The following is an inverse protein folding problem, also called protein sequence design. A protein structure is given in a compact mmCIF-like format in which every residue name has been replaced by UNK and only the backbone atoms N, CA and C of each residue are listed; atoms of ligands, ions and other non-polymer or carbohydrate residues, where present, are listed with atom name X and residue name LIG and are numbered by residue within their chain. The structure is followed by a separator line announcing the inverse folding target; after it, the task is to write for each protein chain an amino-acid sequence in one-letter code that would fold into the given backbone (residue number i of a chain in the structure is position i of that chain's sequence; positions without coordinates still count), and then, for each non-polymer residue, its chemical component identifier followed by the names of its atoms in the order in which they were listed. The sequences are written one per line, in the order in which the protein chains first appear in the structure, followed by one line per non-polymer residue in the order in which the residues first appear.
data_IF_558418606948
#
_entry.id   IF_558418606948
#
_cell.length_a   1.000
_cell.length_b   1.000
_cell.length_c   1.000
_cell.angle_alpha   90.00
_cell.angle_beta   90.00
_cell.angle_gamma   90.00
#
_symmetry.space_group_name_H-M   'P 1'
#
loop_
_entity.id
_entity.type
_entity.pdbx_description
1 polymer ?
#
# COMPACT_ATOMS: atom_id res chain seq x y z
N UNK A 1 -13.00 44.66 43.28
CA UNK A 1 -13.56 43.49 44.24
C UNK A 1 -14.96 42.95 43.66
N UNK A 2 -14.74 41.67 43.56
CA UNK A 2 -16.23 41.12 42.84
C UNK A 2 -16.31 40.73 42.21
N UNK A 3 -15.63 39.60 41.70
CA UNK A 3 -16.35 38.45 40.20
C UNK A 3 -16.14 36.96 40.58
N UNK A 4 -17.72 36.37 40.33
CA UNK A 4 -18.42 35.52 41.35
C UNK A 4 -17.92 34.10 40.47
N UNK A 5 -17.27 33.29 40.79
CA UNK A 5 -16.93 32.20 40.27
C UNK A 5 -18.00 30.88 40.34
N UNK A 6 -18.53 30.66 39.15
CA UNK A 6 -20.20 29.81 39.04
C UNK A 6 -18.91 28.56 38.94
N UNK A 7 -19.22 28.02 40.19
CA UNK A 7 -18.82 26.26 39.82
C UNK A 7 -19.99 25.61 39.34
N UNK A 8 -19.83 25.11 37.98
CA UNK A 8 -20.93 24.17 37.49
C UNK A 8 -20.38 22.53 37.70
N UNK A 9 -21.26 22.10 38.20
CA UNK A 9 -21.53 20.89 38.93
C UNK A 9 -21.34 19.58 37.67
N UNK A 10 -20.62 18.66 37.09
CA UNK A 10 -20.70 18.04 36.50
C UNK A 10 -22.11 16.55 37.22
N UNK A 11 -22.49 16.49 36.80
CA UNK A 11 -23.43 15.22 37.05
C UNK A 11 -22.95 13.96 36.10
N UNK A 12 -22.21 13.06 36.79
CA UNK A 12 -22.23 11.57 36.18
C UNK A 12 -23.42 10.50 36.18
N UNK A 13 -23.69 10.27 35.00
CA UNK A 13 -25.17 10.11 35.25
C UNK A 13 -24.01 8.26 34.20
N UNK A 14 -24.09 7.11 35.16
CA UNK A 14 -23.99 6.16 34.80
C UNK A 14 -24.91 5.08 34.13
N UNK A 15 -24.96 4.75 32.99
CA UNK A 15 -25.95 3.77 32.59
C UNK A 15 -25.43 2.48 32.30
N UNK A 16 -25.54 1.69 33.13
CA UNK A 16 -25.47 -0.02 32.96
C UNK A 16 -26.70 -0.47 32.12
N UNK A 17 -27.27 -1.12 30.81
CA UNK A 17 -27.90 -2.25 30.51
C UNK A 17 -27.00 -3.19 29.98
N UNK A 18 -27.28 -4.41 30.76
CA UNK A 18 -27.19 -5.36 30.11
C UNK A 18 -28.66 -5.95 29.36
N UNK A 19 -28.25 -6.38 28.42
CA UNK A 19 -29.90 -7.48 27.87
C UNK A 19 -28.97 -8.47 26.91
N UNK A 20 -29.51 -9.58 27.15
CA UNK A 20 -29.25 -11.14 27.27
C UNK A 20 -30.01 -11.10 25.71
N UNK A 21 -29.36 -12.48 25.19
CA UNK A 21 -29.60 -13.81 24.25
C UNK A 21 -30.25 -13.36 23.23
N UNK A 22 -30.05 -13.96 22.30
CA UNK A 22 -30.57 -15.10 21.52
C UNK A 22 -29.85 -15.99 20.10
N UNK A 23 -29.53 -16.86 20.24
CA UNK A 23 -28.58 -18.26 19.67
C UNK A 23 -29.65 -18.54 18.65
N UNK A 24 -29.87 -18.50 17.66
CA UNK A 24 -30.65 -19.24 15.85
C UNK A 24 -29.69 -19.71 15.40
N UNK A 25 -29.55 -21.90 15.69
CA UNK A 25 -28.88 -22.44 14.75
C UNK A 25 -30.25 -22.60 14.13
N UNK A 26 -29.93 -22.41 12.76
CA UNK A 26 -30.70 -23.25 11.95
C UNK A 26 -30.25 -23.36 10.40
N UNK A 27 -29.38 -24.62 10.04
CA UNK A 27 -29.85 -25.20 9.03
C UNK A 27 -29.87 -24.93 7.51
N UNK A 28 -28.81 -25.03 6.78
CA UNK A 28 -28.54 -26.03 5.46
C UNK A 28 -29.38 -26.67 4.22
N UNK A 29 -30.20 -26.14 3.15
CA UNK A 29 -30.44 -27.39 2.54
C UNK A 29 -29.29 -26.94 1.20
N UNK A 30 -28.40 -28.60 0.62
CA UNK A 30 -28.23 -28.55 -0.36
C UNK A 30 -29.14 -28.88 -1.45
N UNK A 31 -28.95 -28.65 -2.66
CA UNK A 31 -29.84 -29.16 -3.62
C UNK A 31 -29.35 -29.99 -4.32
N UNK A 32 -28.47 -31.45 -4.92
CA UNK A 32 -29.37 -32.46 -5.90
C UNK A 32 -28.70 -31.82 -7.03
N UNK A 33 -27.68 -32.83 -7.55
CA UNK A 33 -27.40 -32.79 -8.80
C UNK A 33 -28.34 -33.13 -9.57
N UNK A 34 -28.64 -33.54 -10.67
CA UNK A 34 -29.53 -33.98 -11.66
C UNK A 34 -28.73 -34.24 -12.88
N UNK A 35 -28.59 -35.70 -12.93
CA UNK A 35 -27.96 -36.21 -14.00
C UNK A 35 -29.27 -36.35 -15.17
N UNK A 36 -29.35 -36.01 -16.50
CA UNK A 36 -29.96 -36.46 -17.61
C UNK A 36 -29.64 -36.19 -18.68
N UNK A 37 -29.70 -36.99 -19.54
CA UNK A 37 -29.70 -36.59 -21.04
C UNK A 37 -28.73 -36.84 -22.06
N UNK A 38 -28.50 -38.49 -22.47
CA UNK A 38 -27.82 -38.96 -23.38
C UNK A 38 -29.32 -38.69 -24.48
N UNK A 39 -28.61 -37.93 -25.80
CA UNK A 39 -29.30 -37.79 -27.36
C UNK A 39 -28.37 -38.33 -28.47
N UNK A 40 -28.68 -39.38 -29.10
CA UNK A 40 -27.98 -39.70 -29.93
C UNK A 40 -28.61 -38.78 -31.25
N UNK A 41 -27.85 -38.59 -32.09
CA UNK A 41 -28.15 -37.81 -33.89
C UNK A 41 -27.89 -38.93 -35.12
N UNK A 42 -28.17 -39.65 -35.30
CA UNK A 42 -28.00 -40.11 -36.71
C UNK A 42 -27.69 -39.37 -37.82
N UNK A 43 -26.49 -39.83 -38.81
CA UNK A 43 -25.98 -39.01 -39.73
C UNK A 43 -26.81 -39.10 -40.80
N UNK A 44 -26.62 -38.00 -41.61
CA UNK A 44 -27.40 -38.02 -43.11
C UNK A 44 -26.51 -37.39 -43.79
N UNK A 45 -27.21 -37.28 -45.52
CA UNK A 45 -26.09 -37.98 -46.56
C UNK A 45 -24.93 -36.90 -47.18
N UNK A 46 -23.92 -37.27 -47.40
CA UNK A 46 -22.94 -36.23 -48.13
C UNK A 46 -23.44 -35.71 -49.34
N UNK A 47 -23.29 -34.39 -49.30
CA UNK A 47 -23.30 -33.47 -50.66
C UNK A 47 -22.36 -33.31 -50.63
N UNK A 48 -21.74 -33.41 -52.50
CA UNK A 48 -20.62 -33.11 -53.05
C UNK A 48 -19.94 -31.58 -53.18
N UNK A 49 -19.44 -31.33 -52.16
CA UNK A 49 -18.81 -29.63 -52.20
C UNK A 49 -17.59 -29.51 -52.67
N UNK A 50 -17.93 -29.21 -54.34
CA UNK A 50 -16.44 -28.67 -55.49
C UNK A 50 -15.56 -28.00 -54.87
N UNK A 51 -13.93 -28.25 -54.04
CA UNK A 51 -13.03 -27.61 -53.05
C UNK A 51 -12.48 -26.82 -54.10
N UNK A 52 -12.79 -25.37 -53.43
CA UNK A 52 -12.03 -24.34 -54.00
C UNK A 52 -10.86 -24.62 -53.02
N UNK A 53 -9.71 -24.59 -53.58
CA UNK A 53 -8.11 -24.32 -52.28
C UNK A 53 -8.57 -22.85 -51.90
N UNK A 54 -8.42 -23.00 -50.56
CA UNK A 54 -8.50 -21.79 -49.34
C UNK A 54 -6.84 -21.32 -49.76
N UNK A 55 -6.84 -20.15 -49.94
CA UNK A 55 -5.55 -19.48 -49.47
C UNK A 55 -5.04 -19.65 -48.41
N UNK A 56 -3.99 -19.90 -48.42
CA UNK A 56 -3.03 -20.32 -47.26
C UNK A 56 -2.87 -19.01 -46.71
N UNK A 57 -3.12 -18.19 -46.22
CA UNK A 57 -2.68 -16.89 -45.58
C UNK A 57 -1.83 -17.41 -44.05
N UNK A 58 -0.34 -17.11 -44.79
CA UNK A 58 0.63 -17.43 -43.96
C UNK A 58 0.58 -16.51 -42.35
N UNK A 59 0.05 -16.59 -41.94
CA UNK A 59 0.36 -15.51 -40.39
C UNK A 59 1.56 -15.66 -39.66
N UNK A 60 2.24 -14.95 -40.39
CA UNK A 60 3.86 -14.69 -39.59
C UNK A 60 3.89 -14.62 -38.07
N UNK A 61 4.65 -15.33 -37.35
CA UNK A 61 4.30 -15.17 -36.18
C UNK A 61 4.99 -13.48 -35.95
N UNK A 62 4.20 -12.80 -35.09
CA UNK A 62 4.18 -11.75 -34.55
C UNK A 62 5.83 -11.60 -33.40
N UNK A 63 6.46 -10.55 -34.15
CA UNK A 63 7.93 -10.25 -33.08
C UNK A 63 7.61 -10.57 -32.11
N UNK A 64 8.00 -11.09 -31.63
CA UNK A 64 8.07 -10.83 -29.79
C UNK A 64 8.75 -9.73 -29.25
N UNK A 65 7.68 -8.90 -29.08
CA UNK A 65 7.79 -7.19 -28.35
C UNK A 65 8.60 -7.63 -26.98
N UNK A 66 10.07 -8.04 -26.87
CA UNK A 66 10.30 -8.13 -25.49
C UNK A 66 10.63 -6.76 -25.04
N UNK A 67 9.61 -6.75 -23.57
CA UNK A 67 9.55 -5.37 -23.06
C UNK A 67 11.32 -5.46 -22.40
N UNK A 68 11.88 -4.32 -22.49
CA UNK A 68 13.29 -4.20 -22.17
C UNK A 68 13.10 -4.35 -20.36
N UNK A 69 14.39 -4.94 -19.90
CA UNK A 69 14.23 -5.15 -18.60
C UNK A 69 13.99 -3.44 -17.75
N UNK A 70 14.20 -3.30 -16.70
CA UNK A 70 13.61 -2.26 -15.87
C UNK A 70 14.68 -1.95 -15.34
N UNK A 71 15.75 -0.61 -15.66
CA UNK A 71 16.53 0.00 -14.84
C UNK A 71 16.08 0.90 -13.71
N UNK A 72 17.26 0.73 -12.45
CA UNK A 72 16.89 1.53 -11.22
C UNK A 72 17.33 2.89 -11.69
N UNK A 73 17.05 3.56 -12.35
CA UNK A 73 17.37 4.69 -12.49
C UNK A 73 16.22 6.04 -11.70
N UNK A 74 16.24 6.94 -11.09
CA UNK A 74 16.01 8.45 -10.67
C UNK A 74 15.37 8.73 -12.00
N UNK A 75 14.21 8.81 -12.32
CA UNK A 75 13.19 10.07 -12.88
C UNK A 75 12.31 9.60 -13.06
N UNK A 76 11.48 10.71 -14.46
CA UNK A 76 10.03 10.39 -14.62
C UNK A 76 9.85 9.06 -15.64
N UNK A 77 10.60 8.39 -16.32
CA UNK A 77 10.58 7.70 -17.29
C UNK A 77 10.07 6.30 -16.10
N UNK A 78 10.88 6.34 -15.02
CA UNK A 78 10.82 5.12 -14.08
C UNK A 78 9.46 5.18 -13.09
N UNK A 79 9.33 6.19 -12.67
CA UNK A 79 7.52 6.66 -12.26
C UNK A 79 7.17 6.09 -12.80
N UNK A 80 6.64 6.73 -14.07
CA UNK A 80 5.68 6.35 -15.16
C UNK A 80 5.39 4.38 -15.92
N UNK A 81 6.55 3.95 -15.89
CA UNK A 81 6.94 2.54 -15.84
C UNK A 81 5.87 1.77 -14.92
N UNK A 82 5.07 0.80 -16.25
CA UNK A 82 3.42 0.32 -15.26
C UNK A 82 4.06 -1.11 -14.40
N UNK A 83 5.41 -1.10 -14.41
CA UNK A 83 5.70 -1.96 -13.34
C UNK A 83 5.72 -1.37 -12.13
N UNK A 84 6.35 -0.52 -12.04
CA UNK A 84 6.39 0.38 -10.70
C UNK A 84 5.08 0.88 -10.35
N UNK A 85 4.24 1.24 -11.37
CA UNK A 85 2.55 1.64 -10.73
C UNK A 85 1.72 0.73 -10.15
N UNK A 86 1.96 -0.77 -10.81
CA UNK A 86 1.55 -1.70 -10.59
C UNK A 86 2.00 -2.01 -9.04
N UNK A 87 3.31 -2.21 -9.15
CA UNK A 87 4.22 -2.49 -7.46
C UNK A 87 3.80 -1.79 -6.27
N UNK A 88 3.12 -0.46 -6.62
CA UNK A 88 2.80 0.74 -6.11
C UNK A 88 1.60 0.22 -5.44
N UNK A 89 0.49 -0.17 -6.15
CA UNK A 89 -1.07 -0.68 -6.16
C UNK A 89 -0.80 -1.58 -5.34
N UNK A 90 0.00 -2.59 -5.70
CA UNK A 90 0.47 -4.31 -5.27
C UNK A 90 0.69 -4.17 -3.78
N UNK A 91 1.60 -2.98 -3.31
CA UNK A 91 1.81 -2.11 -2.14
C UNK A 91 0.70 -2.07 -0.71
N UNK A 92 -0.20 -1.27 -1.76
CA UNK A 92 -1.39 -0.27 -1.15
C UNK A 92 -2.68 -1.48 -0.64
N UNK A 93 -2.64 -2.38 -1.54
CA UNK A 93 -3.43 -3.82 -1.42
C UNK A 93 -2.66 -4.90 -0.26
N UNK A 94 -1.43 -4.66 0.00
CA UNK A 94 -1.03 -5.51 1.33
C UNK A 94 -1.45 -5.04 2.47
N UNK A 95 -1.52 -3.40 2.76
CA UNK A 95 -1.49 -2.58 3.25
C UNK A 95 -2.62 -3.13 4.10
N UNK A 96 -3.97 -2.35 3.14
CA UNK A 96 -5.14 -2.78 3.43
C UNK A 96 -5.77 -3.78 3.97
N UNK A 97 -5.28 -5.06 2.88
CA UNK A 97 -5.49 -6.19 3.41
C UNK A 97 -4.75 -6.91 4.65
N UNK A 98 -3.84 -6.02 4.61
CA UNK A 98 -2.76 -6.68 6.12
C UNK A 98 -2.00 -7.87 5.35
N UNK A 99 -1.81 -8.11 4.00
CA UNK A 99 -1.09 -9.42 3.71
C UNK A 99 -0.02 -9.67 3.57
N UNK A 100 0.89 -9.76 4.67
CA UNK A 100 2.56 -9.86 4.63
C UNK A 100 2.84 -10.79 3.55
N UNK A 101 2.35 -11.46 3.35
CA UNK A 101 3.21 -12.66 2.20
C UNK A 101 2.90 -11.83 1.03
N UNK A 102 1.86 -10.96 1.08
CA UNK A 102 2.20 -9.89 -0.64
C UNK A 102 3.06 -8.75 -0.13
N UNK A 103 3.07 -8.32 1.05
CA UNK A 103 4.05 -7.08 1.59
C UNK A 103 5.44 -7.74 0.92
N UNK A 104 5.66 -8.91 1.45
CA UNK A 104 7.51 -9.55 1.67
C UNK A 104 7.77 -9.83 0.15
N UNK A 105 6.51 -10.45 -0.79
CA UNK A 105 6.71 -10.34 -2.29
C UNK A 105 6.93 -8.91 -2.76
N UNK A 106 6.99 -8.09 -3.01
CA UNK A 106 7.19 -7.25 -3.50
C UNK A 106 8.27 -6.02 -2.71
N UNK A 107 9.01 -6.79 -1.55
CA UNK A 107 10.44 -6.00 -0.89
C UNK A 107 11.25 -6.43 -1.43
N UNK A 108 12.16 -5.08 -1.08
CA UNK A 108 13.51 -6.06 -2.03
C UNK A 108 14.04 -7.43 -0.81
N UNK A 109 14.84 -8.10 -1.64
CA UNK A 109 15.03 -9.09 -0.82
C UNK A 109 16.17 -8.89 0.44
N UNK A 110 17.08 -7.65 0.60
CA UNK A 110 17.39 -7.26 1.75
C UNK A 110 16.48 -6.67 2.63
N UNK A 111 15.71 -6.97 2.66
CA UNK A 111 14.23 -6.48 3.35
C UNK A 111 14.20 -4.91 3.53
N UNK A 112 13.38 -4.39 4.29
CA UNK A 112 12.82 -2.88 4.15
C UNK A 112 13.41 -1.89 5.22
N UNK A 113 14.09 -1.00 4.70
CA UNK A 113 14.36 0.02 5.93
C UNK A 113 12.92 1.12 5.93
N UNK A 114 12.65 1.47 7.25
CA UNK A 114 12.03 2.38 7.42
C UNK A 114 12.19 3.67 8.26
N UNK A 115 11.82 4.67 8.00
CA UNK A 115 11.42 5.90 8.47
C UNK A 115 10.39 6.61 9.23
N UNK A 116 10.69 6.30 10.41
CA UNK A 116 9.52 7.06 10.95
C UNK A 116 9.06 8.36 10.75
N UNK A 117 10.10 8.93 11.19
CA UNK A 117 10.61 10.28 10.42
C UNK A 117 12.19 10.63 9.98
N UNK A 118 12.47 11.81 9.27
CA UNK A 118 13.78 11.58 8.54
C UNK A 118 15.12 11.98 9.67
N UNK A 119 14.87 12.98 10.91
CA UNK A 119 15.45 12.88 11.64
C UNK A 119 15.88 11.89 12.32
N UNK A 120 14.73 10.21 12.66
CA UNK A 120 15.32 9.01 13.33
C UNK A 120 16.00 8.29 12.11
N UNK A 121 17.37 7.55 12.89
CA UNK A 121 17.39 6.57 12.38
C UNK A 121 16.28 5.61 11.97
N UNK A 122 17.06 5.03 10.75
CA UNK A 122 15.81 3.69 9.81
C UNK A 122 15.63 2.74 10.79
N UNK A 123 14.87 2.15 10.87
CA UNK A 123 14.54 0.98 11.62
C UNK A 123 14.47 -0.38 10.33
N UNK A 124 15.41 -0.97 10.08
CA UNK A 124 15.51 -2.16 9.31
C UNK A 124 14.90 -3.28 9.62
N UNK A 125 14.07 -3.69 8.70
CA UNK A 125 12.98 -5.00 9.04
C UNK A 125 13.20 -6.27 7.84
N UNK A 126 14.27 -7.35 8.62
CA UNK A 126 14.77 -8.26 7.54
C UNK A 126 13.83 -9.20 6.75
N UNK A 127 14.40 -9.37 5.65
CA UNK A 127 13.39 -10.58 4.71
C UNK A 127 12.89 -11.60 5.13
N UNK A 128 12.87 -12.32 6.54
CA UNK A 128 12.30 -13.06 6.80
C UNK A 128 11.24 -12.37 8.34
N UNK A 129 11.50 -11.20 7.89
CA UNK A 129 10.57 -10.82 9.58
C UNK A 129 8.74 -9.79 8.37
N UNK A 130 9.21 -9.36 7.46
CA UNK A 130 8.58 -8.78 6.49
C UNK A 130 6.98 -9.29 6.12
N UNK A 131 7.12 -10.62 5.95
CA UNK A 131 5.94 -11.52 6.16
C UNK A 131 5.13 -11.38 7.27
N UNK A 132 5.61 -11.39 8.77
CA UNK A 132 4.89 -11.08 9.48
C UNK A 132 4.49 -9.98 10.12
N UNK A 133 5.18 -8.92 9.77
CA UNK A 133 5.22 -6.83 10.63
C UNK A 133 3.76 -6.98 10.59
N UNK A 134 2.48 -7.30 9.88
CA UNK A 134 1.13 -7.03 10.35
C UNK A 134 0.40 -7.90 11.80
N UNK A 135 0.80 -8.76 11.66
CA UNK A 135 0.85 -9.90 12.70
C UNK A 135 1.62 -9.51 14.10
N UNK A 136 3.00 -9.44 14.14
CA UNK A 136 3.77 -9.09 14.62
C UNK A 136 3.43 -8.33 15.93
N UNK A 137 3.78 -9.00 17.33
CA UNK A 137 4.16 -7.77 18.59
C UNK A 137 5.20 -7.68 18.91
N UNK A 138 6.66 -7.54 17.82
CA UNK A 138 7.57 -6.54 17.81
C UNK A 138 7.71 -5.60 18.61
N UNK A 139 8.40 -5.58 19.37
CA UNK A 139 8.48 -3.43 19.06
C UNK A 139 9.67 -3.32 18.74
N UNK A 140 9.51 -2.52 18.10
CA UNK A 140 10.92 -1.81 17.80
C UNK A 140 11.12 -0.04 18.49
N UNK A 141 12.45 0.41 18.64
CA UNK A 141 12.25 1.73 18.51
C UNK A 141 12.57 2.45 17.41
N UNK A 142 11.43 3.36 17.26
CA UNK A 142 11.20 4.14 15.67
C UNK A 142 11.62 5.45 15.77
N UNK A 143 12.16 5.95 16.80
CA UNK A 143 12.85 7.08 17.54
C UNK A 143 12.19 7.92 17.85
N UNK A 144 12.31 9.51 17.66
CA UNK A 144 11.61 10.38 18.83
C UNK A 144 10.15 11.08 17.70
N UNK A 145 9.30 11.32 18.48
CA UNK A 145 8.47 12.48 18.38
C UNK A 145 8.69 13.49 17.79
N UNK A 146 8.06 14.24 16.94
CA UNK A 146 8.18 16.12 17.03
C UNK A 146 7.61 16.29 18.01
N UNK A 147 8.57 17.71 18.25
CA UNK A 147 8.22 18.47 19.06
C UNK A 147 8.18 18.13 20.84
N UNK A 148 7.93 17.03 21.11
CA UNK A 148 8.12 16.35 22.46
C UNK A 148 9.41 15.66 22.76
N UNK A 149 9.54 15.23 22.00
CA UNK A 149 10.81 14.53 21.74
C UNK A 149 10.98 12.91 22.83
N UNK A 150 9.80 12.54 23.10
CA UNK A 150 8.93 11.55 23.60
C UNK A 150 9.42 9.95 22.35
N UNK A 151 10.25 8.84 23.43
CA UNK A 151 10.56 8.25 22.05
C UNK A 151 9.08 7.50 21.41
N UNK A 152 9.26 6.72 20.24
CA UNK A 152 8.38 5.91 20.17
C UNK A 152 8.56 4.45 19.85
N UNK A 153 7.62 3.88 20.81
CA UNK A 153 8.24 2.48 20.73
C UNK A 153 6.87 1.72 20.36
N UNK A 154 6.67 0.62 19.49
CA UNK A 154 5.61 -0.28 19.40
C UNK A 154 6.24 -1.17 17.95
N UNK A 155 5.46 -2.28 17.70
CA UNK A 155 4.62 -2.45 16.69
C UNK A 155 4.46 -2.16 15.24
N UNK A 156 4.79 -2.37 13.87
CA UNK A 156 4.61 -2.04 13.33
C UNK A 156 3.27 -1.97 13.13
N UNK A 157 2.26 -2.43 13.60
CA UNK A 157 0.86 -2.61 13.51
C UNK A 157 0.11 -1.66 14.45
N UNK A 158 1.04 -1.08 15.04
CA UNK A 158 0.60 0.39 16.19
C UNK A 158 0.91 1.25 15.53
N UNK A 159 2.48 1.61 15.52
CA UNK A 159 3.04 2.59 14.98
C UNK A 159 2.93 3.05 13.85
N UNK A 160 3.83 2.27 12.71
CA UNK A 160 3.66 2.19 11.11
C UNK A 160 2.48 2.30 10.30
N UNK A 161 1.80 1.65 10.50
CA UNK A 161 0.63 0.70 9.78
C UNK A 161 -0.48 1.91 9.78
N UNK A 162 -0.79 2.89 10.79
CA UNK A 162 -2.10 3.36 10.78
C UNK A 162 -1.34 4.51 10.29
N UNK A 163 -0.14 4.73 10.00
CA UNK A 163 0.25 6.19 9.42
C UNK A 163 0.42 6.20 7.80
N UNK A 164 0.83 4.97 7.55
CA UNK A 164 0.60 4.51 6.11
C UNK A 164 -0.81 4.17 5.25
N UNK A 165 -1.70 3.75 6.17
CA UNK A 165 -2.95 3.88 5.72
C UNK A 165 -3.91 4.75 5.41
N UNK A 166 -3.23 5.85 6.58
CA UNK A 166 -3.93 7.59 6.91
C UNK A 166 -3.30 8.49 5.32
N UNK A 167 -2.31 7.58 4.55
CA UNK A 167 -2.05 8.26 3.08
C UNK A 167 -2.46 7.40 2.18
N UNK A 168 -2.42 6.36 2.15
CA UNK A 168 -2.37 4.94 1.20
C UNK A 168 -4.62 4.76 1.08
N UNK A 169 -5.16 5.05 2.12
CA UNK A 169 -6.80 5.06 2.20
C UNK A 169 -7.41 6.09 2.02
N UNK A 170 -6.77 7.42 1.97
CA UNK A 170 -7.01 8.58 1.69
C UNK A 170 -6.61 8.79 0.29
N UNK A 171 -7.36 9.85 -0.67
CA UNK A 171 -6.88 10.60 -1.84
C UNK A 171 -5.34 11.44 -1.42
N UNK A 172 -4.73 10.96 -2.40
CA UNK A 172 -3.29 11.49 -2.33
C UNK A 172 -2.68 12.03 -3.66
N UNK A 173 -1.66 12.24 -4.13
CA UNK A 173 -0.82 12.67 -5.22
C UNK A 173 0.52 12.16 -5.17
N UNK A 174 0.76 11.84 -5.86
CA UNK A 174 1.97 10.74 -6.39
C UNK A 174 3.04 12.03 -7.16
N UNK A 175 4.65 12.15 -6.48
CA UNK A 175 5.10 13.04 -7.52
C UNK A 175 6.51 12.40 -7.44
N UNK A 176 7.12 11.87 -8.45
CA UNK A 176 8.38 11.63 -8.35
C UNK A 176 9.62 12.14 -8.99
N UNK A 177 10.56 11.52 -7.65
CA UNK A 177 11.97 12.36 -7.48
C UNK A 177 11.41 13.60 -6.89
N UNK A 178 10.60 13.75 -6.20
CA UNK A 178 10.08 14.86 -5.84
C UNK A 178 9.42 15.76 -4.21
N UNK A 179 9.91 15.91 -3.61
CA UNK A 179 9.75 16.36 -2.47
C UNK A 179 9.27 17.87 -2.20
N UNK A 180 9.58 18.61 -2.98
CA UNK A 180 9.29 20.16 -2.97
C UNK A 180 7.59 20.28 -2.64
N UNK A 181 7.51 21.47 -1.45
CA UNK A 181 6.57 22.08 -1.14
C UNK A 181 4.95 22.21 -2.50
N UNK A 182 4.01 21.62 -2.11
CA UNK A 182 2.57 21.47 -2.79
C UNK A 182 2.62 20.36 -3.97
N UNK A 183 3.97 20.04 -3.98
CA UNK A 183 3.94 18.62 -5.04
C UNK A 183 4.20 16.98 -4.46
N UNK A 184 5.47 16.83 -3.37
CA UNK A 184 6.02 15.80 -2.91
C UNK A 184 5.40 15.86 -1.51
N UNK A 185 5.72 16.93 -0.58
CA UNK A 185 5.00 17.43 0.75
C UNK A 185 4.25 18.74 1.06
N UNK A 186 3.79 18.91 1.88
CA UNK A 186 2.79 19.83 2.68
C UNK A 186 4.22 20.84 3.34
N UNK A 187 3.14 22.45 3.89
CA UNK A 187 4.72 23.17 4.55
C UNK A 187 5.22 22.43 5.50
N UNK A 188 6.27 23.06 5.97
CA UNK A 188 7.44 22.64 6.93
C UNK A 188 8.33 23.61 6.83
N UNK A 189 8.70 23.43 8.35
CA UNK A 189 9.61 24.51 9.28
C UNK A 189 11.04 23.93 8.53
N UNK A 190 10.99 23.00 8.28
CA UNK A 190 12.61 22.00 7.85
C UNK A 190 12.86 21.83 6.56
N UNK A 191 13.97 21.35 6.33
CA UNK A 191 14.30 20.81 5.02
C UNK A 191 14.18 19.55 4.84
N UNK A 192 13.23 19.32 3.63
CA UNK A 192 13.01 18.26 3.46
C UNK A 192 14.25 17.47 2.14
N UNK A 193 14.43 16.46 2.64
CA UNK A 193 15.42 15.97 1.27
C UNK A 193 15.75 13.83 1.78
N UNK A 194 15.65 13.86 0.60
CA UNK A 194 15.30 12.15 0.41
C UNK A 194 17.26 11.73 1.45
N UNK A 195 16.84 10.63 1.94
CA UNK A 195 17.90 10.24 3.05
C UNK A 195 19.48 10.25 1.92
N UNK A 196 20.47 10.48 2.26
CA UNK A 196 21.62 10.37 1.81
C UNK A 196 22.24 8.76 1.43
N UNK A 197 22.35 8.23 2.70
CA UNK A 197 22.46 6.34 2.15
C UNK A 197 21.68 5.74 1.38
N UNK A 198 20.66 6.33 1.00
CA UNK A 198 19.57 5.76 -0.61
C UNK A 198 19.52 6.57 -1.75
N UNK A 199 20.77 7.88 -1.74
CA UNK A 199 21.04 8.53 -2.80
C UNK A 199 21.17 7.18 -4.17
N UNK A 200 20.48 8.13 -5.32
CA UNK A 200 20.28 7.09 -6.24
C UNK A 200 19.88 6.08 -6.52
N UNK A 201 18.75 6.05 -5.12
CA UNK A 201 17.09 5.16 -5.45
C UNK A 201 16.39 6.47 -6.45
N UNK A 202 15.62 5.57 -7.10
CA UNK A 202 14.48 5.90 -7.62
C UNK A 202 13.70 6.25 -6.35
N UNK A 203 12.79 7.03 -5.97
CA UNK A 203 11.32 6.68 -5.21
C UNK A 203 10.14 7.50 -5.82
N UNK A 204 8.91 7.37 -5.32
CA UNK A 204 7.88 8.29 -5.06
C UNK A 204 6.99 8.43 -4.08
N UNK A 205 7.32 9.74 -4.06
CA UNK A 205 6.02 10.89 -2.90
C UNK A 205 5.00 10.59 -2.69
N UNK A 206 4.34 9.70 -2.18
CA UNK A 206 2.67 9.50 -1.80
C UNK A 206 2.27 10.36 -0.82
N UNK A 207 1.90 11.64 -1.23
CA UNK A 207 1.59 12.90 -0.52
C UNK A 207 0.21 12.89 -0.45
N UNK A 208 -0.55 12.95 1.01
CA UNK A 208 -1.67 13.27 1.44
C UNK A 208 -2.00 14.46 1.82
N UNK A 209 -2.59 15.25 1.16
CA UNK A 209 -2.67 16.46 1.85
C UNK A 209 -3.78 16.73 3.11
N UNK A 210 -3.33 18.16 3.78
CA UNK A 210 -5.09 18.20 4.77
C UNK A 210 -5.78 18.17 4.32
N UNK A 211 -7.17 17.44 4.64
CA UNK A 211 -8.54 17.33 4.74
C UNK A 211 -8.92 19.27 4.60
N UNK A 212 -10.00 18.93 3.60
CA UNK A 212 -10.78 20.44 3.74
C UNK A 212 -11.07 21.53 5.23
N UNK A 213 -11.18 20.07 6.31
CA UNK A 213 -11.83 20.60 7.52
C UNK A 213 -10.70 20.41 8.51
N UNK A 214 -9.21 19.95 8.21
CA UNK A 214 -8.57 19.17 9.38
C UNK A 214 -7.59 20.61 9.45
N UNK A 215 -6.68 21.08 9.90
CA UNK A 215 -5.61 21.30 10.45
C UNK A 215 -4.77 21.57 9.35
N UNK A 216 -4.10 22.53 9.24
CA UNK A 216 -3.61 22.62 7.49
C UNK A 216 -2.05 21.99 7.55
N UNK A 217 -1.57 21.85 8.80
CA UNK A 217 -0.57 20.56 9.45
C UNK A 217 -0.79 19.70 9.25
N UNK A 218 -1.79 18.83 9.46
CA UNK A 218 -2.13 17.34 9.50
C UNK A 218 -2.09 16.92 7.66
N UNK A 219 -0.93 16.90 7.00
CA UNK A 219 -0.79 16.40 6.03
C UNK A 219 0.28 15.49 6.01
N UNK A 220 0.42 14.23 5.41
CA UNK A 220 2.22 13.57 5.58
C UNK A 220 2.12 12.99 4.52
N UNK A 221 3.55 12.60 3.62
CA UNK A 221 3.98 12.16 2.74
C UNK A 221 5.02 10.53 2.92
N UNK A 222 4.80 9.89 2.55
CA UNK A 222 5.42 8.28 2.28
C UNK A 222 5.98 8.35 1.27
N UNK A 223 7.22 8.54 0.82
CA UNK A 223 7.99 8.72 0.06
C UNK A 223 8.94 6.84 0.24
N UNK A 224 8.19 6.35 -1.05
CA UNK A 224 8.74 4.50 -1.31
C UNK A 224 9.47 4.66 -2.09
N UNK A 225 10.76 4.19 -1.98
CA UNK A 225 11.78 4.03 -2.61
C UNK A 225 12.03 2.68 -3.40
N UNK A 226 12.97 2.58 -4.26
CA UNK A 226 13.17 1.49 -5.19
C UNK A 226 14.17 0.80 -6.06
N UNK A 227 14.15 -0.66 -5.64
CA UNK A 227 15.41 -1.00 -5.92
C UNK A 227 14.97 -1.25 -7.37
N UNK A 228 15.68 -2.30 -8.29
CA UNK A 228 15.34 -3.49 -9.21
C UNK A 228 16.43 -4.79 -9.11
N UNK A 229 15.61 -5.75 -9.22
CA UNK A 229 16.25 -7.28 -8.91
C UNK A 229 15.69 -8.16 -10.06
N UNK A 230 16.59 -8.02 -10.92
CA UNK A 230 16.57 -9.01 -12.44
C UNK A 230 15.12 -8.43 -13.13
N UNK A 231 15.26 -6.85 -13.02
CA UNK A 231 14.33 -5.85 -14.19
C UNK A 231 12.78 -5.88 -13.74
N UNK A 232 12.93 -6.74 -12.14
CA UNK A 232 11.47 -5.99 -11.34
C UNK A 232 12.01 -5.36 -10.30
N UNK A 233 10.99 -4.11 -10.11
CA UNK A 233 11.01 -3.41 -9.30
C UNK A 233 10.36 -3.96 -7.57
N UNK A 234 11.32 -3.07 -6.98
CA UNK A 234 11.06 -4.05 -5.40
C UNK A 234 11.12 -2.49 -4.51
N UNK A 235 10.09 -2.57 -3.47
CA UNK A 235 10.57 -1.40 -2.12
C UNK A 235 11.39 -1.56 -1.26
N UNK A 236 12.12 -1.12 -1.17
CA UNK A 236 13.85 -0.68 -0.13
C UNK A 236 13.71 0.23 1.01
N UNK A 237 12.76 0.87 0.96
CA UNK A 237 13.07 2.20 1.92
C UNK A 237 11.34 2.74 1.89
N UNK A 238 11.14 3.04 3.36
CA UNK A 238 9.73 3.94 3.38
C UNK A 238 9.81 5.05 4.05
N UNK A 239 10.15 6.61 3.69
CA UNK A 239 10.25 7.57 3.99
C UNK A 239 9.35 8.41 4.66
N UNK A 240 9.12 8.72 6.13
CA UNK A 240 7.73 9.34 5.96
C UNK A 240 7.93 11.05 6.46
N UNK A 241 7.13 11.95 6.14
CA UNK A 241 7.37 13.47 6.24
C UNK A 241 6.13 13.73 6.60
N UNK A 242 5.82 14.55 7.74
CA UNK A 242 5.07 15.45 8.07
C UNK A 242 5.41 16.95 8.43
N UNK A 243 4.18 17.76 8.78
CA UNK A 243 4.45 19.05 9.44
C UNK A 243 6.04 19.26 10.39
N UNK A 244 6.02 19.04 11.68
CA UNK A 244 7.21 18.56 12.23
C UNK A 244 8.29 17.31 11.62
N UNK A 245 9.65 17.30 10.62
CA UNK A 245 10.65 16.82 10.56
C UNK A 245 11.21 17.24 11.27
#
# INVERSE_FOLDING_TARGET
MNNQMSIRTISLVVLLAVVAGCSTNLTTPLPTASATGNSQVLPSPVGEQTITPPLVVVISPTADTTVPALQPTPGLDFCADARVQALLEAFRAALIDQDGAALAEISDPDGLDIFYRLANPPVHIGPTEVDSLFTSTFAYTWGDQAGSGLPVEGSFSTEILPQLLDVFERPNIQACQDLAFGSGTGPTTAIVEWPAQFDGLPFIAVYRAAGAQDNEFDWRTWAVGFTVVNGVPKIRVLVQYVWEI
#
